data_IF_182093893748
#
_entry.id   IF_182093893748
#
_cell.length_a   1.000
_cell.length_b   1.000
_cell.length_c   1.000
_cell.angle_alpha   90.00
_cell.angle_beta   90.00
_cell.angle_gamma   90.00
#
_symmetry.space_group_name_H-M   'P 1'
#
loop_
_entity.id
_entity.type
_entity.pdbx_description
1 polymer ?
#
# COMPACT_ATOMS: atom_id res chain seq x y z
N UNK A 1 -24.30 23.02 0.74
CA UNK A 1 -23.21 23.64 1.13
C UNK A 1 -22.24 23.56 0.03
N UNK A 2 -21.17 24.84 -0.55
CA UNK A 2 -20.32 25.34 -1.44
C UNK A 2 -19.27 23.96 -1.04
N UNK A 3 -18.83 23.23 -2.27
CA UNK A 3 -17.66 22.06 -2.42
C UNK A 3 -16.81 22.91 -2.20
N UNK A 4 -15.70 22.52 -1.22
CA UNK A 4 -14.05 23.68 -0.88
C UNK A 4 -13.37 22.35 -2.01
N UNK A 5 -11.61 23.19 -2.38
CA UNK A 5 -11.12 22.43 -2.70
C UNK A 5 -10.70 20.55 -2.01
N UNK A 6 -10.72 20.82 -0.56
CA UNK A 6 -10.58 19.51 -0.14
C UNK A 6 -11.69 18.46 -0.60
N UNK A 7 -13.18 18.72 -0.48
CA UNK A 7 -13.97 18.02 -0.81
C UNK A 7 -13.49 17.22 -2.66
N UNK A 8 -13.02 18.29 -3.38
CA UNK A 8 -13.12 18.35 -4.79
C UNK A 8 -11.60 17.17 -4.96
N UNK A 9 -10.72 17.13 -4.06
CA UNK A 9 -9.56 16.47 -3.72
C UNK A 9 -9.81 15.29 -3.57
N UNK A 10 -10.49 14.80 -2.47
CA UNK A 10 -11.25 13.51 -1.97
C UNK A 10 -11.82 12.51 -2.91
N UNK A 11 -12.69 13.63 -4.03
CA UNK A 11 -13.64 12.73 -4.87
C UNK A 11 -12.80 12.73 -5.71
N UNK A 12 -11.63 13.21 -6.87
CA UNK A 12 -10.45 12.81 -7.43
C UNK A 12 -10.24 11.63 -6.92
N UNK A 13 -9.71 11.45 -6.02
CA UNK A 13 -8.79 10.46 -5.48
C UNK A 13 -9.48 9.32 -5.82
N UNK A 14 -8.40 8.72 -6.97
CA UNK A 14 -8.72 6.99 -7.30
C UNK A 14 -7.63 5.83 -7.47
N UNK A 15 -7.89 4.79 -7.42
CA UNK A 15 -6.93 3.89 -7.27
C UNK A 15 -6.10 3.87 -8.73
N UNK A 16 -5.40 3.89 -9.14
CA UNK A 16 -4.38 3.89 -10.00
C UNK A 16 -3.87 2.13 -10.19
N UNK A 17 -4.14 1.35 -11.47
CA UNK A 17 -3.97 0.10 -11.64
C UNK A 17 -3.30 -0.34 -12.71
N UNK A 18 -2.64 0.76 -13.92
CA UNK A 18 -2.24 1.20 -14.88
C UNK A 18 -1.25 2.34 -14.94
N UNK A 19 0.06 2.27 -15.21
CA UNK A 19 1.18 3.32 -15.44
C UNK A 19 1.73 3.50 -16.29
N UNK A 20 2.05 4.53 -17.05
CA UNK A 20 2.72 4.62 -18.16
C UNK A 20 4.13 4.66 -17.92
N UNK A 21 5.11 4.00 -18.66
CA UNK A 21 6.51 3.77 -18.80
C UNK A 21 7.20 5.17 -18.54
N UNK A 22 7.25 5.60 -17.42
CA UNK A 22 7.70 7.48 -17.07
C UNK A 22 8.58 7.09 -15.84
N UNK A 23 9.58 8.22 -15.23
CA UNK A 23 9.89 8.47 -13.93
C UNK A 23 9.17 9.43 -13.34
N UNK A 24 9.56 9.19 -12.33
CA UNK A 24 9.21 10.40 -11.74
C UNK A 24 10.17 11.26 -10.73
N UNK A 25 9.95 12.54 -11.23
CA UNK A 25 11.22 13.83 -10.48
C UNK A 25 11.15 13.16 -9.01
N UNK A 26 12.37 13.84 -8.39
CA UNK A 26 12.60 13.44 -7.09
C UNK A 26 11.62 14.50 -6.39
N UNK A 27 11.00 15.40 -6.50
CA UNK A 27 11.03 16.72 -5.91
C UNK A 27 9.33 16.17 -5.67
N UNK A 28 8.90 15.69 -6.42
CA UNK A 28 7.32 14.76 -6.54
C UNK A 28 7.56 14.14 -5.28
N UNK A 29 8.04 12.96 -5.22
CA UNK A 29 8.21 11.70 -4.36
C UNK A 29 9.03 12.15 -3.22
N UNK A 30 9.22 13.31 -2.77
CA UNK A 30 9.89 13.98 -1.56
C UNK A 30 8.73 14.65 -0.99
N UNK A 31 7.58 15.47 -2.41
CA UNK A 31 6.51 15.93 -1.49
C UNK A 31 4.97 15.11 -1.07
N UNK A 32 5.20 13.77 -1.82
CA UNK A 32 4.41 12.72 -1.13
C UNK A 32 4.83 12.12 -0.28
N UNK A 33 6.27 11.95 -0.05
CA UNK A 33 6.83 11.26 1.07
C UNK A 33 6.33 11.98 2.60
N UNK A 34 6.38 13.44 2.39
CA UNK A 34 6.16 14.49 3.35
C UNK A 34 4.77 14.84 3.36
N UNK A 35 3.78 14.32 2.64
CA UNK A 35 2.93 14.52 2.61
C UNK A 35 2.54 12.80 4.15
N UNK A 36 2.79 12.10 3.81
CA UNK A 36 2.98 10.77 4.84
C UNK A 36 3.60 10.69 5.91
N UNK A 37 4.85 11.59 6.13
CA UNK A 37 5.36 11.86 7.17
C UNK A 37 4.45 12.52 8.48
N UNK A 38 4.16 13.47 7.91
CA UNK A 38 3.03 14.79 8.54
C UNK A 38 1.39 13.84 9.05
N UNK A 39 1.59 12.28 8.51
CA UNK A 39 0.09 12.02 8.95
C UNK A 39 0.34 11.63 10.87
N UNK A 40 -0.96 11.46 11.44
CA UNK A 40 -0.87 10.89 12.59
C UNK A 40 -0.26 10.20 12.98
N UNK A 41 0.64 9.87 14.00
CA UNK A 41 1.18 8.56 14.59
C UNK A 41 0.45 8.14 15.54
N UNK A 42 0.41 6.53 15.70
CA UNK A 42 -0.78 6.03 16.84
C UNK A 42 0.28 5.49 17.67
N UNK A 43 0.25 5.25 19.25
CA UNK A 43 1.40 4.60 20.02
C UNK A 43 2.46 6.26 20.82
N UNK A 44 1.56 5.63 22.53
CA UNK A 44 2.50 6.53 23.47
C UNK A 44 3.61 6.02 23.57
N UNK A 45 4.51 6.12 22.54
CA UNK A 45 6.32 5.33 22.84
C UNK A 45 7.12 5.82 23.39
N UNK A 46 7.35 7.44 23.64
CA UNK A 46 8.28 8.21 24.27
C UNK A 46 9.83 8.08 23.14
N UNK A 47 9.35 7.44 22.12
CA UNK A 47 10.35 7.59 21.07
C UNK A 47 10.01 8.49 20.07
N UNK A 48 11.29 9.16 19.53
CA UNK A 48 11.48 10.41 18.29
C UNK A 48 10.55 9.79 17.18
N UNK A 49 9.73 10.46 16.50
CA UNK A 49 8.91 9.60 15.09
C UNK A 49 10.12 8.85 13.85
N UNK A 50 11.56 9.70 13.68
CA UNK A 50 12.28 8.90 12.92
C UNK A 50 12.59 7.78 13.37
N UNK A 51 12.68 7.68 14.69
CA UNK A 51 12.87 5.77 14.61
C UNK A 51 11.92 5.40 14.59
N UNK A 52 10.45 5.48 15.55
CA UNK A 52 9.66 4.71 14.61
C UNK A 52 8.92 4.49 13.06
N UNK A 53 8.97 5.54 12.19
CA UNK A 53 8.27 5.52 10.98
C UNK A 53 9.91 5.43 9.95
N UNK A 54 9.57 4.55 8.73
CA UNK A 54 10.82 4.51 7.88
C UNK A 54 9.67 4.54 6.17
N UNK A 55 10.34 4.99 5.12
CA UNK A 55 9.70 4.78 3.80
C UNK A 55 11.21 4.45 2.97
N UNK A 56 11.05 3.22 2.32
CA UNK A 56 12.23 2.77 1.40
C UNK A 56 11.69 3.61 -0.23
N UNK A 57 12.21 3.92 -0.69
CA UNK A 57 12.29 4.53 -2.29
C UNK A 57 12.61 3.41 -2.87
N UNK A 58 11.90 2.60 -3.55
CA UNK A 58 12.21 1.50 -4.34
C UNK A 58 11.84 1.91 -5.96
N UNK A 59 13.07 2.48 -6.94
CA UNK A 59 12.88 2.83 -7.86
C UNK A 59 12.50 1.81 -9.06
N UNK A 60 11.61 1.68 -9.90
CA UNK A 60 11.66 1.04 -10.91
C UNK A 60 13.02 0.69 -11.93
N UNK A 61 13.19 0.01 -12.28
CA UNK A 61 14.85 -0.72 -12.96
C UNK A 61 15.53 -0.95 -12.07
N UNK A 62 15.93 -0.24 -10.64
CA UNK A 62 16.28 -0.61 -9.87
C UNK A 62 17.19 -2.19 -9.20
N UNK A 63 18.31 -2.34 -8.81
CA UNK A 63 18.72 -3.42 -8.62
C UNK A 63 17.99 -4.15 -7.41
N UNK A 64 17.81 -2.83 -6.49
CA UNK A 64 16.99 -3.70 -5.29
C UNK A 64 15.22 -3.67 -5.76
N UNK A 65 14.37 -3.24 -6.74
CA UNK A 65 13.68 -3.26 -7.31
C UNK A 65 13.14 -4.75 -7.55
N UNK A 66 14.30 -5.04 -8.30
CA UNK A 66 14.75 -6.61 -9.11
C UNK A 66 14.51 -7.51 -7.97
N UNK A 67 14.99 -7.29 -7.13
CA UNK A 67 15.42 -8.62 -5.79
C UNK A 67 14.45 -8.41 -4.55
N UNK A 68 13.53 -7.43 -4.70
CA UNK A 68 12.12 -7.17 -3.38
C UNK A 68 10.93 -7.63 -4.53
N UNK A 69 10.99 -7.51 -5.55
CA UNK A 69 9.93 -8.03 -6.83
C UNK A 69 10.02 -9.54 -6.56
N UNK A 70 11.27 -10.16 -6.80
CA UNK A 70 11.63 -11.42 -7.15
C UNK A 70 11.38 -12.29 -5.21
N UNK A 71 11.06 -11.77 -4.32
CA UNK A 71 10.78 -12.39 -3.05
C UNK A 71 9.43 -11.82 -2.74
N UNK A 72 8.55 -10.78 -3.03
CA UNK A 72 7.09 -10.50 -2.91
C UNK A 72 6.97 -12.00 -4.13
N UNK A 73 6.99 -12.09 -5.60
CA UNK A 73 6.60 -13.13 -6.26
C UNK A 73 6.43 -14.46 -5.38
N UNK A 74 7.47 -14.46 -4.87
CA UNK A 74 7.86 -16.43 -4.24
C UNK A 74 6.66 -16.30 -3.02
N UNK A 75 6.15 -14.91 -2.12
CA UNK A 75 5.75 -14.89 -0.81
C UNK A 75 4.23 -15.17 -1.67
N UNK A 76 4.12 -14.74 -3.04
CA UNK A 76 2.51 -15.22 -3.51
C UNK A 76 2.44 -16.20 -3.62
N UNK A 77 3.78 -17.04 -4.26
CA UNK A 77 3.08 -18.38 -4.49
C UNK A 77 3.17 -19.46 -3.54
N UNK A 78 3.60 -18.84 -2.58
CA UNK A 78 4.10 -19.59 -1.21
C UNK A 78 2.32 -19.64 -0.53
N UNK A 79 2.14 -18.19 -0.34
CA UNK A 79 0.09 -18.12 -0.07
C UNK A 79 -0.59 -18.77 -0.73
N UNK A 80 -0.60 -18.45 -2.38
CA UNK A 80 -1.25 -19.37 -3.20
C UNK A 80 -0.93 -20.94 -2.95
N UNK A 81 0.23 -21.63 -2.54
CA UNK A 81 -0.21 -22.87 -2.33
C UNK A 81 -0.78 -23.04 -0.97
N UNK A 82 -0.39 -22.64 0.13
CA UNK A 82 -1.02 -22.70 1.44
C UNK A 82 -2.75 -22.45 1.41
N UNK A 83 -2.76 -21.49 0.78
CA UNK A 83 -4.69 -21.53 0.83
C UNK A 83 -5.12 -22.63 0.12
N UNK A 84 -4.87 -22.68 -1.04
CA UNK A 84 -5.11 -23.98 -1.78
C UNK A 84 -4.96 -25.46 -1.04
N UNK A 85 -4.22 -25.50 0.27
CA UNK A 85 -4.56 -26.64 0.89
C UNK A 85 -4.79 -26.43 1.74
N UNK A 86 -5.09 -25.23 2.39
CA UNK A 86 -6.02 -24.91 3.20
C UNK A 86 -7.63 -24.85 3.09
N UNK A 87 -7.49 -24.38 1.81
CA UNK A 87 -9.41 -24.87 0.92
C UNK A 87 -9.61 -26.14 0.78
N UNK A 88 -9.10 -26.88 0.96
CA UNK A 88 -9.39 -28.81 1.04
C UNK A 88 -9.99 -29.22 2.73
N UNK A 89 -8.97 -28.34 3.64
CA UNK A 89 -9.77 -29.00 4.83
C UNK A 89 -10.38 -28.10 5.75
N UNK A 90 -10.90 -26.54 5.83
CA UNK A 90 -11.23 -25.83 6.18
C UNK A 90 -12.52 -25.49 5.65
N UNK A 91 -14.12 -25.92 6.00
CA UNK A 91 -15.21 -25.92 5.50
C UNK A 91 -15.75 -24.26 5.08
N UNK A 92 -16.01 -24.16 4.10
CA UNK A 92 -16.58 -22.96 3.52
C UNK A 92 -15.48 -22.05 3.51
N UNK A 93 -14.36 -22.32 3.21
CA UNK A 93 -13.13 -21.39 3.04
C UNK A 93 -12.68 -21.20 1.99
N UNK A 94 -12.83 -22.09 0.88
CA UNK A 94 -13.35 -22.18 -0.66
C UNK A 94 -14.20 -20.75 -1.42
N UNK A 95 -14.89 -20.82 -0.85
CA UNK A 95 -16.06 -19.93 -1.22
C UNK A 95 -15.62 -18.48 -0.89
N UNK A 96 -15.38 -17.87 0.53
CA UNK A 96 -15.12 -16.80 1.28
C UNK A 96 -13.89 -16.15 0.51
N UNK A 97 -13.05 -16.96 -0.22
CA UNK A 97 -11.33 -16.93 -0.82
C UNK A 97 -11.66 -17.21 -1.93
N UNK A 98 -12.71 -17.28 -2.55
CA UNK A 98 -12.93 -17.21 -4.22
C UNK A 98 -12.56 -16.28 -4.68
N UNK A 99 -12.28 -15.24 -4.85
CA UNK A 99 -12.25 -13.86 -5.14
C UNK A 99 -10.05 -13.55 -5.00
N UNK A 100 -10.01 -13.92 -4.14
CA UNK A 100 -8.81 -13.73 -3.27
C UNK A 100 -7.58 -14.87 -3.63
N UNK A 101 -8.03 -16.10 -4.19
CA UNK A 101 -7.60 -17.36 -4.95
C UNK A 101 -7.55 -16.65 -6.57
N UNK A 102 -8.60 -16.01 -6.88
CA UNK A 102 -8.09 -15.79 -8.58
C UNK A 102 -6.85 -14.75 -8.13
N UNK A 103 -7.04 -13.93 -7.30
CA UNK A 103 -6.06 -12.46 -7.91
C UNK A 103 -4.81 -13.75 -7.42
N UNK A 104 -4.52 -14.62 -6.26
CA UNK A 104 -3.22 -15.03 -6.54
C UNK A 104 -2.71 -15.80 -7.62
N UNK A 105 -4.21 -16.57 -8.38
CA UNK A 105 -3.53 -17.20 -9.03
C UNK A 105 -3.00 -16.29 -10.26
N UNK A 106 -3.60 -15.12 -10.92
CA UNK A 106 -3.55 -14.33 -11.91
C UNK A 106 -1.86 -14.13 -11.83
N UNK A 107 -1.49 -13.25 -10.33
CA UNK A 107 -0.31 -12.85 -10.24
C UNK A 107 0.68 -14.37 -9.85
N UNK A 108 0.36 -15.34 -9.63
CA UNK A 108 1.40 -16.02 -10.01
C UNK A 108 1.85 -16.80 -11.14
N UNK A 109 1.02 -16.57 -12.12
CA UNK A 109 1.42 -16.80 -13.75
C UNK A 109 1.84 -15.50 -14.35
N UNK A 110 1.39 -14.62 -13.73
CA UNK A 110 1.45 -13.30 -14.91
C UNK A 110 3.07 -12.17 -14.43
N UNK A 111 3.00 -12.52 -13.02
CA UNK A 111 4.00 -11.63 -11.72
C UNK A 111 2.86 -10.65 -11.39
N UNK A 112 3.12 -9.59 -10.89
CA UNK A 112 3.11 -8.83 -10.48
C UNK A 112 3.09 -6.81 -11.47
N UNK A 113 2.49 -7.49 -12.28
CA UNK A 113 2.71 -6.25 -13.20
C UNK A 113 2.37 -4.76 -12.86
N UNK A 114 1.53 -4.21 -12.21
CA UNK A 114 1.69 -3.16 -11.68
C UNK A 114 3.14 -2.71 -10.76
N UNK A 115 3.68 -3.37 -10.22
CA UNK A 115 4.45 -3.22 -9.81
C UNK A 115 5.67 -3.22 -10.42
N UNK A 116 5.71 -4.01 -11.64
CA UNK A 116 6.55 -3.19 -12.89
C UNK A 116 6.41 -2.36 -13.54
N UNK A 117 5.32 -1.84 -13.76
CA UNK A 117 4.67 -0.73 -14.80
C UNK A 117 5.12 1.04 -13.94
N UNK A 118 4.50 0.78 -12.46
CA UNK A 118 5.37 1.56 -11.67
C UNK A 118 6.46 2.54 -11.28
N UNK A 119 6.50 3.64 -11.30
CA UNK A 119 7.43 4.46 -11.51
C UNK A 119 8.58 4.22 -10.08
N UNK A 120 7.31 3.74 -9.00
CA UNK A 120 7.99 3.70 -7.66
C UNK A 120 7.31 2.70 -7.09
N UNK A 121 7.77 1.66 -5.88
CA UNK A 121 7.35 1.35 -4.68
C UNK A 121 8.04 1.81 -3.70
N UNK A 122 6.85 2.57 -3.12
CA UNK A 122 6.87 2.96 -1.73
C UNK A 122 6.60 1.74 -0.87
N UNK A 123 7.82 1.60 0.16
CA UNK A 123 7.06 0.89 1.28
C UNK A 123 7.75 1.37 2.97
N UNK A 124 6.59 1.54 3.79
CA UNK A 124 6.46 2.24 4.86
C UNK A 124 6.38 0.95 5.56
N UNK A 125 7.23 1.88 6.89
CA UNK A 125 7.69 0.76 7.95
C UNK A 125 7.15 1.86 8.99
N UNK A 126 7.08 0.88 10.41
CA UNK A 126 6.88 1.46 11.43
C UNK A 126 6.85 0.67 12.38
N UNK A 127 7.90 0.78 13.57
CA UNK A 127 8.44 -0.16 14.76
C UNK A 127 7.00 -0.26 15.48
N UNK A 128 6.81 -2.22 15.74
CA UNK A 128 6.06 -2.07 17.00
C UNK A 128 6.09 -1.81 18.08
N UNK A 129 4.54 -1.56 18.80
CA UNK A 129 4.69 -0.98 19.74
C UNK A 129 3.58 -1.42 20.64
N UNK A 130 3.48 -0.97 22.32
CA UNK A 130 1.88 -1.25 22.43
C UNK A 130 1.18 -0.04 22.90
N UNK A 131 -0.11 -0.15 23.05
CA UNK A 131 -0.81 -1.01 22.11
C UNK A 131 -0.33 -1.39 20.83
N UNK A 132 -0.75 -2.27 19.75
CA UNK A 132 -0.40 -2.61 18.34
C UNK A 132 -1.22 -1.37 17.51
N UNK A 133 -1.11 -0.26 17.02
CA UNK A 133 -1.59 0.61 16.61
C UNK A 133 -0.34 0.78 15.25
N UNK A 134 0.51 0.55 14.69
CA UNK A 134 1.29 0.72 13.52
C UNK A 134 0.16 0.63 11.84
N UNK A 135 -0.24 -0.46 11.72
CA UNK A 135 -1.40 -0.76 10.56
C UNK A 135 -2.13 0.13 10.20
N UNK A 136 -2.47 1.32 11.52
CA UNK A 136 -3.22 2.35 11.43
C UNK A 136 -2.79 3.22 11.13
N UNK A 137 -1.59 3.58 11.63
CA UNK A 137 -0.50 4.84 11.45
C UNK A 137 -0.20 4.22 9.92
N UNK A 138 0.39 3.73 9.63
CA UNK A 138 0.67 3.19 8.50
C UNK A 138 -0.61 3.51 7.55
N UNK A 139 -1.50 3.12 7.76
CA UNK A 139 -2.97 3.69 6.45
C UNK A 139 -3.20 5.52 6.43
N UNK A 140 -2.87 6.02 7.48
CA UNK A 140 -3.19 7.38 7.79
C UNK A 140 -2.20 7.78 6.95
N UNK A 141 -0.57 7.64 7.38
CA UNK A 141 0.16 8.11 6.04
C UNK A 141 -0.10 7.81 4.62
N UNK A 142 -0.41 6.83 4.40
CA UNK A 142 -0.74 6.34 2.73
C UNK A 142 -2.12 6.59 2.54
N UNK A 143 -2.50 7.10 3.21
CA UNK A 143 -4.26 7.98 2.80
C UNK A 143 -3.60 9.99 2.57
N UNK A 144 -3.00 10.28 3.47
CA UNK A 144 -2.22 11.22 3.06
C UNK A 144 -1.17 11.87 1.67
N UNK A 145 -0.25 10.66 1.61
CA UNK A 145 0.59 10.42 0.61
C UNK A 145 -0.52 10.16 -1.04
N UNK A 146 -1.72 9.12 -0.96
CA UNK A 146 -2.35 9.05 -1.71
C UNK A 146 -3.02 10.48 -2.45
N UNK A 147 -3.43 11.35 -1.37
CA UNK A 147 -4.37 12.58 -1.51
C UNK A 147 -3.31 13.82 -2.21
N UNK A 148 -1.81 13.78 -1.52
CA UNK A 148 -0.75 14.67 -2.47
C UNK A 148 -0.80 13.97 -3.65
N UNK A 149 -0.45 12.55 -3.70
CA UNK A 149 -0.10 12.10 -5.16
C UNK A 149 -1.47 12.76 -6.12
N UNK A 150 -2.31 12.55 -6.01
CA UNK A 150 -3.81 12.85 -6.27
C UNK A 150 -3.85 14.21 -7.24
N UNK A 151 -3.62 15.45 -5.66
CA UNK A 151 -3.01 16.39 -6.28
C UNK A 151 -1.57 16.84 -7.38
N UNK A 152 -0.84 16.01 -7.03
CA UNK A 152 0.49 16.50 -8.04
C UNK A 152 -0.54 15.78 -9.36
N UNK A 153 -1.59 14.91 -9.87
CA UNK A 153 -1.53 14.04 -11.01
C UNK A 153 -1.03 13.14 -10.96
N UNK A 154 -0.57 12.46 -9.77
CA UNK A 154 0.10 11.24 -9.68
C UNK A 154 -0.73 10.13 -9.41
N UNK A 155 -0.62 9.08 -10.01
CA UNK A 155 -1.71 7.57 -10.00
C UNK A 155 -0.51 7.13 -8.59
N UNK A 156 -1.82 6.64 -7.99
CA UNK A 156 -1.35 6.18 -6.51
C UNK A 156 -2.42 4.78 -6.85
N UNK A 157 -1.96 3.81 -6.28
CA UNK A 157 -2.20 2.48 -5.40
C UNK A 157 -1.90 1.64 -4.55
N UNK A 158 -2.44 1.54 -3.63
CA UNK A 158 -2.20 0.29 -2.26
C UNK A 158 -2.10 -0.79 -3.10
N UNK A 159 -0.66 -1.37 -2.30
CA UNK A 159 0.22 -2.84 -2.65
C UNK A 159 0.04 -3.75 -1.56
N UNK A 160 -0.84 -3.82 -0.61
CA UNK A 160 -1.29 -4.63 0.84
C UNK A 160 -0.54 -5.48 0.91
N UNK A 161 0.12 -6.60 -0.05
CA UNK A 161 0.67 -7.54 -0.10
C UNK A 161 1.81 -7.51 0.12
N UNK A 162 2.23 -6.13 0.23
CA UNK A 162 3.62 -5.63 1.28
C UNK A 162 3.41 -6.17 2.30
N UNK A 163 2.63 -6.02 2.88
CA UNK A 163 2.15 -6.30 4.28
C UNK A 163 2.41 -7.50 4.72
N UNK A 164 2.07 -8.78 3.66
CA UNK A 164 2.15 -9.56 4.07
C UNK A 164 3.72 -10.51 4.22
N UNK A 165 4.72 -9.76 3.75
CA UNK A 165 6.60 -9.47 3.70
C UNK A 165 6.70 -9.14 4.76
N UNK A 166 6.04 -8.55 5.97
CA UNK A 166 6.65 -8.46 7.09
C UNK A 166 7.01 -9.39 7.75
N UNK A 167 6.44 -10.67 7.46
CA UNK A 167 6.83 -12.01 7.91
C UNK A 167 8.11 -12.84 7.02
N UNK A 168 8.73 -12.50 6.01
CA UNK A 168 10.01 -12.54 5.34
C UNK A 168 11.04 -12.46 5.64
N UNK A 169 11.98 -13.17 6.09
CA UNK A 169 13.33 -12.63 6.84
C UNK A 169 14.04 -12.38 5.65
N UNK A 170 13.85 -12.81 4.44
CA UNK A 170 15.17 -12.16 3.09
C UNK A 170 14.70 -10.76 3.11
N UNK A 171 13.35 -10.36 2.55
CA UNK A 171 12.16 -9.36 2.49
C UNK A 171 12.70 -8.09 3.43
N UNK A 172 13.02 -8.49 4.62
CA UNK A 172 13.48 -7.32 5.50
C UNK A 172 14.67 -7.18 5.99
N UNK A 173 15.14 -8.25 5.67
CA UNK A 173 16.87 -8.04 5.53
C UNK A 173 17.18 -7.06 4.50
N UNK A 174 16.53 -6.89 2.88
CA UNK A 174 16.79 -6.28 1.97
C UNK A 174 16.51 -4.92 2.48
N UNK A 175 15.73 -4.70 3.50
CA UNK A 175 15.05 -3.38 3.94
C UNK A 175 15.98 -2.78 5.26
N UNK A 176 17.03 -4.13 5.72
CA UNK A 176 17.84 -3.31 6.74
C UNK A 176 16.58 -3.29 7.73
N UNK A 177 15.69 -4.14 8.21
CA UNK A 177 14.99 -4.14 9.40
C UNK A 177 14.92 -5.37 9.58
N UNK A 178 15.22 -5.49 11.36
CA UNK A 178 14.88 -7.04 12.42
C UNK A 178 13.48 -7.07 11.79
N UNK A 179 13.08 -8.46 11.65
CA UNK A 179 12.06 -9.05 11.22
C UNK A 179 11.66 -9.11 12.84
N UNK A 180 9.91 -9.20 12.83
CA UNK A 180 9.14 -9.27 14.02
C UNK A 180 8.95 -7.69 14.45
N UNK A 181 10.07 -6.88 14.22
CA UNK A 181 9.57 -5.54 14.84
C UNK A 181 9.66 -4.33 14.57
N UNK A 182 9.26 -4.60 13.44
CA UNK A 182 8.68 -3.99 12.30
C UNK A 182 7.25 -4.25 11.47
N UNK A 183 6.19 -3.33 11.25
CA UNK A 183 4.99 -3.39 10.52
C UNK A 183 5.29 -2.39 8.94
N UNK A 184 4.95 -3.57 8.01
CA UNK A 184 5.28 -2.81 6.88
C UNK A 184 3.68 -2.85 6.01
N UNK A 185 3.95 -1.99 4.96
CA UNK A 185 2.94 -2.05 4.09
C UNK A 185 3.65 -1.05 2.66
N UNK A 186 2.71 -1.20 1.75
CA UNK A 186 3.08 -0.75 0.59
C UNK A 186 2.44 0.01 -0.35
N UNK A 187 2.91 1.39 -1.29
CA UNK A 187 1.85 1.89 -1.87
C UNK A 187 3.02 1.77 -3.72
N UNK A 188 2.69 1.53 -4.95
CA UNK A 188 2.69 2.07 -5.99
C UNK A 188 2.50 3.47 -6.67
N UNK A 189 3.12 4.39 -7.19
CA UNK A 189 3.00 5.63 -7.69
C UNK A 189 3.68 5.57 -9.18
N UNK A 190 3.05 6.42 -10.12
CA UNK A 190 3.61 6.50 -11.34
C UNK A 190 3.03 7.45 -12.45
N UNK A 191 2.51 8.11 -13.11
CA UNK A 191 1.89 8.66 -14.41
C UNK A 191 1.19 7.89 -14.66
N UNK A 192 -0.66 8.08 -14.43
CA UNK A 192 -1.45 7.50 -14.74
C UNK A 192 -1.63 6.90 -16.17
N UNK A 193 -1.78 5.38 -16.84
CA UNK A 193 -1.49 5.01 -18.17
C UNK A 193 -3.42 6.01 -18.67
N UNK A 194 -4.22 6.37 -17.87
CA UNK A 194 -5.38 6.65 -18.39
C UNK A 194 -6.33 8.10 -17.19
N UNK A 195 -6.79 8.39 -17.48
CA UNK A 195 -7.91 9.36 -16.34
C UNK A 195 -8.39 9.31 -16.04
N UNK A 196 -8.32 8.83 -14.47
CA UNK A 196 -9.48 8.60 -13.46
C UNK A 196 -11.12 9.51 -13.74
N UNK A 197 -11.37 8.82 -13.62
CA UNK A 197 -13.49 9.62 -13.11
C UNK A 197 -13.43 9.54 -11.77
N UNK A 198 -13.90 10.75 -11.44
CA UNK A 198 -14.17 10.90 -9.74
C UNK A 198 -15.20 10.26 -9.37
N UNK A 199 -14.72 10.10 -7.84
CA UNK A 199 -15.94 9.17 -7.06
C UNK A 199 -16.65 10.25 -7.15
N UNK A 200 -18.29 10.07 -7.60
CA UNK A 200 -20.14 11.27 -6.77
C UNK A 200 -20.71 10.03 -6.29
N UNK A 201 -19.95 9.55 -5.30
CA UNK A 201 -20.98 8.85 -4.50
C UNK A 201 -21.40 9.50 -3.25
N UNK A 202 -22.03 9.52 -2.70
CA UNK A 202 -22.73 10.34 -1.49
C UNK A 202 -22.79 9.62 -0.26
N UNK A 203 -22.40 10.01 0.88
CA UNK A 203 -22.89 9.06 2.13
C UNK A 203 -24.12 9.01 2.22
N UNK A 204 -25.09 7.66 1.89
CA UNK A 204 -26.13 7.39 2.34
C UNK A 204 -26.83 7.50 3.98
N UNK A 205 -27.64 8.04 4.01
CA UNK A 205 -28.16 8.29 5.16
C UNK A 205 -28.34 7.01 6.48
N UNK A 206 -29.00 5.67 5.77
CA UNK A 206 -28.88 4.67 6.51
C UNK A 206 -27.33 3.75 6.67
N UNK A 207 -26.17 4.71 6.23
CA UNK A 207 -24.65 4.54 7.16
C UNK A 207 -24.38 5.34 8.31
N UNK A 208 -25.70 6.10 9.24
CA UNK A 208 -25.21 6.96 9.75
C UNK A 208 -26.28 6.64 10.93
N UNK A 209 -25.78 6.42 12.13
CA UNK A 209 -26.56 6.05 13.55
C UNK A 209 -26.06 7.37 14.08
N UNK A 210 -27.50 7.85 14.63
CA UNK A 210 -27.17 9.01 16.10
C UNK A 210 -27.86 8.53 17.11
N UNK A 211 -27.15 8.22 18.48
CA UNK A 211 -27.53 7.20 19.52
C UNK A 211 -26.85 8.91 20.46
N UNK A 212 -28.90 9.08 20.90
CA UNK A 212 -29.57 9.78 21.85
C UNK A 212 -29.17 9.25 23.51
#
# INVERSE_FOLDING_TARGET
MQETAFDALVRSRRSCRSFQEATLDEASIRSILQAGWLAPHAGATGVALVDKRRFFVVRRASAAHGRLSALALERVKANRKRLMIARRFVPGLAAKTANFMKRLDALSGGGITTLQEASVWIIAAERKGFPPAEAKSIAHAFQNMWLKATELGIGFMLLSMTGMLSADTAFMAELGLAKGEWEIDGCLIGLPARPSTPNVERLPESAVAWLD
#
